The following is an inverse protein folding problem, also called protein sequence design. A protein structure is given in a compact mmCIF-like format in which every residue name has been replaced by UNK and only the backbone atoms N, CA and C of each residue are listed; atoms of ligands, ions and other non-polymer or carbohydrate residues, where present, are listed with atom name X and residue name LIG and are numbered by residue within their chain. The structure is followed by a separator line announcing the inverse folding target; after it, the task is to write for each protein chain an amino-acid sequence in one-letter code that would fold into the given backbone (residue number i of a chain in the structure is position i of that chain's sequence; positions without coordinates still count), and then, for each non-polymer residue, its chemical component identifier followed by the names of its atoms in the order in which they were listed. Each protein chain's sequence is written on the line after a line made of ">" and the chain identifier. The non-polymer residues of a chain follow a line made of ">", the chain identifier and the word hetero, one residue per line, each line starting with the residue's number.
data_IF_579564957345
#
_entry.id   IF_579564957345
#
_cell.length_a   1.000
_cell.length_b   1.000
_cell.length_c   1.000
_cell.angle_alpha   90.00
_cell.angle_beta   90.00
_cell.angle_gamma   90.00
#
_symmetry.space_group_name_H-M   'P 1'
#
loop_
_entity.id
_entity.type
_entity.pdbx_description
1 polymer ?
#
# COMPACT_ATOMS: atom_id res chain seq x y z
N UNK A 1 -14.92 -7.67 18.77
CA UNK A 1 -13.82 -8.03 17.84
C UNK A 1 -13.76 -7.60 16.56
N UNK A 2 -13.08 -6.59 16.22
CA UNK A 2 -12.91 -6.20 14.81
C UNK A 2 -12.83 -6.97 13.73
N UNK A 3 -13.18 -7.06 12.93
CA UNK A 3 -13.68 -7.70 11.85
C UNK A 3 -12.99 -7.19 10.65
N UNK A 4 -12.03 -7.97 10.08
CA UNK A 4 -11.25 -7.61 8.52
C UNK A 4 -12.30 -6.99 7.70
N UNK A 5 -12.07 -6.05 6.85
CA UNK A 5 -12.83 -5.83 5.58
C UNK A 5 -12.73 -6.96 4.95
N UNK A 6 -13.45 -6.96 4.01
CA UNK A 6 -13.38 -8.07 3.04
C UNK A 6 -12.33 -7.81 1.55
N UNK A 7 -11.46 -8.49 1.83
CA UNK A 7 -11.01 -8.43 0.30
C UNK A 7 -9.38 -8.14 0.89
N UNK A 8 -9.18 -7.51 2.47
CA UNK A 8 -8.09 -7.03 3.09
C UNK A 8 -6.47 -8.18 2.76
N UNK A 9 -6.95 -9.04 3.95
CA UNK A 9 -6.16 -10.16 3.45
C UNK A 9 -5.74 -10.62 2.06
N UNK A 10 -6.14 -10.75 0.89
CA UNK A 10 -6.25 -11.33 -0.46
C UNK A 10 -5.23 -9.62 -0.75
N UNK A 11 -5.38 -8.76 -0.90
CA UNK A 11 -4.79 -7.67 -1.44
C UNK A 11 -3.54 -7.85 -0.82
N UNK A 12 -3.28 -7.78 0.94
CA UNK A 12 -1.86 -8.01 1.55
C UNK A 12 -1.19 -8.77 0.94
N UNK A 13 -1.60 -10.43 0.58
CA UNK A 13 -1.44 -11.35 -0.03
C UNK A 13 -0.44 -10.93 -1.45
N UNK A 14 -1.30 -10.09 -2.47
CA UNK A 14 -1.00 -9.99 -3.36
C UNK A 14 0.68 -8.70 -3.43
N UNK A 15 0.23 -7.61 -2.04
CA UNK A 15 1.30 -7.06 -2.43
C UNK A 15 2.68 -7.91 -1.72
N UNK A 16 3.21 -8.95 -0.95
CA UNK A 16 3.63 -9.06 -0.02
C UNK A 16 4.15 -10.51 -1.59
N UNK A 17 3.62 -10.85 -2.69
CA UNK A 17 4.38 -11.58 -3.37
C UNK A 17 4.67 -10.91 -4.72
N UNK A 18 4.52 -9.41 -4.74
CA UNK A 18 5.04 -8.61 -5.05
C UNK A 18 6.37 -7.89 -4.80
N UNK A 19 6.36 -7.65 -3.50
CA UNK A 19 7.51 -6.93 -2.47
C UNK A 19 7.79 -7.70 -1.09
N UNK A 20 7.99 -8.98 -1.18
CA UNK A 20 8.29 -10.19 -0.23
C UNK A 20 9.36 -9.42 0.91
N UNK A 21 10.07 -8.83 0.19
CA UNK A 21 11.20 -8.57 1.03
C UNK A 21 11.14 -7.14 1.84
N UNK A 22 9.61 -6.35 2.05
CA UNK A 22 9.58 -4.81 2.04
C UNK A 22 8.32 -5.22 3.12
N UNK A 23 8.62 -3.98 3.93
CA UNK A 23 7.19 -3.66 4.90
C UNK A 23 6.47 -2.59 4.49
N UNK A 24 6.83 -1.78 3.87
CA UNK A 24 6.48 -0.62 3.28
C UNK A 24 7.08 -0.13 1.85
N UNK A 25 5.68 0.68 1.33
CA UNK A 25 6.58 0.87 -0.49
C UNK A 25 6.55 2.41 0.05
N UNK A 26 7.09 2.38 -1.57
CA UNK A 26 7.47 4.21 -1.73
C UNK A 26 6.44 4.52 -2.82
N UNK A 27 6.33 5.56 -3.10
CA UNK A 27 5.45 6.07 -4.10
C UNK A 27 6.12 5.59 -5.45
N UNK A 28 7.20 5.08 -5.12
CA UNK A 28 6.85 4.35 -7.11
C UNK A 28 6.72 3.56 -7.30
N UNK A 29 7.23 2.49 -6.23
CA UNK A 29 6.65 1.05 -5.79
C UNK A 29 4.57 1.22 -6.18
N UNK A 30 4.23 1.95 -5.01
CA UNK A 30 2.80 2.16 -5.12
C UNK A 30 2.32 2.64 -6.87
N UNK A 31 3.04 2.81 -7.41
CA UNK A 31 2.60 3.63 -8.43
C UNK A 31 2.12 2.27 -9.72
N UNK A 32 3.57 1.71 -9.47
CA UNK A 32 3.70 0.48 -9.74
C UNK A 32 2.82 -0.33 -9.91
N UNK A 33 2.08 -1.11 -8.52
CA UNK A 33 1.54 -1.27 -8.21
C UNK A 33 -0.22 -1.33 -8.46
N UNK A 34 -0.55 0.05 -8.41
CA UNK A 34 -1.73 0.80 -8.85
C UNK A 34 -2.28 0.62 -10.12
N UNK A 35 -0.62 0.69 -11.26
CA UNK A 35 -0.67 1.52 -12.61
C UNK A 35 -0.91 2.37 -13.00
N UNK A 36 -1.01 3.40 -11.75
CA UNK A 36 -1.17 4.91 -12.78
C UNK A 36 0.20 5.76 -11.81
N UNK A 37 0.20 6.87 -12.77
CA UNK A 37 1.60 7.78 -12.53
C UNK A 37 2.02 8.04 -10.80
N UNK A 38 3.11 8.29 -11.15
CA UNK A 38 3.83 8.66 -9.75
C UNK A 38 3.79 9.77 -9.55
N UNK A 39 3.26 10.89 -9.96
CA UNK A 39 2.47 11.78 -9.53
C UNK A 39 1.27 11.61 -9.10
N UNK A 40 0.03 11.20 -9.89
CA UNK A 40 -0.63 10.46 -8.36
C UNK A 40 -0.83 9.75 -7.30
N UNK A 41 0.09 8.57 -7.82
CA UNK A 41 0.89 7.79 -6.45
C UNK A 41 0.96 9.29 -5.17
N UNK A 42 1.83 10.29 -5.63
CA UNK A 42 2.45 11.18 -4.37
C UNK A 42 0.83 11.58 -4.14
N UNK A 43 -0.29 12.62 -4.98
CA UNK A 43 -1.19 12.70 -4.62
C UNK A 43 -2.36 12.00 -3.80
N UNK A 44 -2.44 10.57 -3.93
CA UNK A 44 -3.22 10.05 -3.20
C UNK A 44 -2.55 9.63 -1.99
N UNK A 45 -0.96 9.61 -1.60
CA UNK A 45 -1.28 8.65 -0.54
C UNK A 45 -0.03 9.92 0.12
N UNK A 46 0.15 10.69 -0.01
CA UNK A 46 1.04 11.82 0.52
C UNK A 46 0.64 11.99 2.15
N UNK A 47 -0.83 11.89 2.34
CA UNK A 47 -1.20 11.82 3.77
C UNK A 47 -1.03 10.80 4.85
N UNK A 48 -1.07 9.69 4.17
CA UNK A 48 -0.48 8.05 4.79
C UNK A 48 1.05 7.97 4.80
N UNK A 49 2.05 8.80 4.13
CA UNK A 49 3.37 8.29 3.83
C UNK A 49 3.75 8.30 5.02
N UNK A 50 4.87 7.75 5.33
CA UNK A 50 5.24 7.38 6.88
C UNK A 50 6.93 7.63 6.29
N UNK A 51 8.02 8.92 6.42
CA UNK A 51 8.96 9.42 6.52
C UNK A 51 10.28 8.46 7.49
N UNK A 52 9.65 7.71 8.45
CA UNK A 52 10.17 6.89 9.42
C UNK A 52 10.38 5.63 8.95
N UNK A 53 9.70 5.12 8.23
CA UNK A 53 9.85 4.08 7.51
C UNK A 53 10.07 4.15 6.22
N UNK A 54 10.36 5.23 5.41
CA UNK A 54 10.45 5.61 4.29
C UNK A 54 9.06 4.78 3.25
N UNK A 55 7.86 4.96 3.52
CA UNK A 55 6.90 4.84 2.65
C UNK A 55 5.62 4.48 3.74
N UNK A 56 4.82 3.90 2.88
CA UNK A 56 3.44 3.93 3.20
C UNK A 56 3.21 2.10 3.41
N UNK A 57 2.91 1.66 5.01
CA UNK A 57 2.98 0.57 5.09
C UNK A 57 2.12 -0.84 4.47
N UNK A 58 2.19 -1.98 3.99
CA UNK A 58 1.90 -2.89 3.52
C UNK A 58 0.35 -2.78 3.96
N UNK A 59 0.22 -3.08 5.10
CA UNK A 59 -0.73 -3.08 5.87
C UNK A 59 -2.12 -2.03 5.66
N UNK A 60 -1.81 -0.68 5.53
CA UNK A 60 -2.54 0.58 5.10
C UNK A 60 -2.74 0.34 4.26
N UNK A 61 -1.86 0.13 2.94
CA UNK A 61 -2.08 0.00 1.61
C UNK A 61 -3.33 -1.31 1.23
N UNK A 62 -3.44 -2.22 1.87
CA UNK A 62 -4.26 -3.13 1.69
C UNK A 62 -5.59 -3.05 2.34
N UNK A 63 -5.71 -2.10 3.34
CA UNK A 63 -6.61 -1.47 4.23
C UNK A 63 -7.19 -0.45 3.70
N UNK A 64 -6.92 0.08 2.51
CA UNK A 64 -6.62 1.29 1.52
C UNK A 64 -8.18 0.85 0.03
N UNK A 65 -7.13 -0.24 0.17
CA UNK A 65 -7.54 -0.76 -1.23
C UNK A 65 -8.78 -1.65 -1.39
N UNK A 66 -9.58 -1.83 0.24
CA UNK A 66 -10.84 -2.51 0.55
C UNK A 66 -11.70 -1.33 0.75
N UNK A 67 -11.60 -0.06 0.53
CA UNK A 67 -12.34 0.78 0.69
C UNK A 67 -12.00 2.39 1.33
#
# INVERSE_FOLDING_TARGET
>A
MAREKEGYRENLEQINARYPDKESLNYTEISELFGYSYRTALRRWKKVYNKTVGGVPKTTIARTMCG
#
